data_IF_761813035394
#
_entry.id   IF_761813035394
#
_cell.length_a   1.000
_cell.length_b   1.000
_cell.length_c   1.000
_cell.angle_alpha   90.00
_cell.angle_beta   90.00
_cell.angle_gamma   90.00
#
_symmetry.space_group_name_H-M   'P 1'
#
loop_
_entity.id
_entity.type
_entity.pdbx_description
1 polymer ?
#
# COMPACT_ATOMS: atom_id res chain seq x y z
N UNK A 1 -5.71 -36.52 12.69
CA UNK A 1 -4.01 -36.11 12.52
C UNK A 1 -3.74 -36.33 10.49
N UNK A 2 -3.20 -35.38 9.96
CA UNK A 2 -2.86 -35.80 8.49
C UNK A 2 -2.12 -36.03 8.17
N UNK A 3 -1.38 -36.80 7.01
CA UNK A 3 -0.11 -37.48 6.56
C UNK A 3 0.30 -37.09 5.02
N UNK A 4 1.62 -37.01 4.91
CA UNK A 4 1.89 -36.92 3.67
C UNK A 4 1.38 -36.09 2.95
N UNK A 5 1.28 -35.67 1.34
CA UNK A 5 1.13 -34.06 0.72
C UNK A 5 0.28 -33.04 1.34
N UNK A 6 -0.85 -33.88 1.65
CA UNK A 6 -1.62 -32.46 2.47
C UNK A 6 -1.04 -31.99 3.63
N UNK A 7 -0.25 -32.99 4.33
CA UNK A 7 0.32 -32.23 5.75
C UNK A 7 1.70 -31.22 5.62
N UNK A 8 2.10 -31.82 4.20
CA UNK A 8 3.18 -30.54 3.98
C UNK A 8 2.58 -29.76 2.99
N UNK A 9 1.82 -29.50 2.60
CA UNK A 9 0.67 -28.48 2.32
C UNK A 9 0.28 -27.60 3.64
N UNK A 10 -0.20 -28.10 4.63
CA UNK A 10 -0.69 -27.35 5.35
C UNK A 10 0.58 -26.69 6.59
N UNK A 11 1.38 -27.71 6.51
CA UNK A 11 2.79 -26.97 7.16
C UNK A 11 3.87 -25.66 6.86
N UNK A 12 3.47 -26.24 5.47
CA UNK A 12 3.65 -24.66 4.57
C UNK A 12 3.41 -23.47 4.59
N UNK A 13 1.81 -23.55 4.25
CA UNK A 13 0.66 -22.58 4.36
C UNK A 13 1.55 -21.99 6.25
N UNK A 14 1.64 -22.60 7.30
CA UNK A 14 1.74 -22.53 8.46
C UNK A 14 3.45 -21.79 8.44
N UNK A 15 4.16 -21.99 7.98
CA UNK A 15 5.21 -21.54 8.13
C UNK A 15 5.43 -20.11 7.26
N UNK A 16 4.70 -19.94 6.15
CA UNK A 16 4.63 -19.06 5.23
C UNK A 16 3.84 -17.68 6.52
N UNK A 17 2.97 -17.89 6.75
CA UNK A 17 2.04 -17.44 7.90
C UNK A 17 2.67 -16.81 8.85
N UNK A 18 3.23 -17.86 9.51
CA UNK A 18 3.93 -17.15 10.94
C UNK A 18 4.98 -16.22 10.87
N UNK A 19 5.94 -16.91 9.39
CA UNK A 19 6.67 -15.90 8.82
C UNK A 19 6.73 -14.49 8.52
N UNK A 20 5.23 -14.58 7.89
CA UNK A 20 4.54 -13.36 7.51
C UNK A 20 4.21 -12.17 8.60
N UNK A 21 3.23 -12.81 9.33
CA UNK A 21 2.78 -12.20 10.65
C UNK A 21 4.19 -11.74 11.69
N UNK A 22 5.47 -12.33 11.36
CA UNK A 22 6.60 -12.21 11.97
C UNK A 22 6.73 -10.60 11.85
N UNK A 23 7.28 -10.78 10.41
CA UNK A 23 7.65 -10.12 10.02
C UNK A 23 7.17 -8.57 10.03
N UNK A 24 5.30 -8.69 9.87
CA UNK A 24 4.97 -7.85 9.61
C UNK A 24 4.91 -6.87 11.35
N UNK A 25 5.16 -7.51 12.05
CA UNK A 25 4.77 -7.19 13.37
C UNK A 25 6.37 -6.42 13.23
N UNK A 26 7.37 -6.60 13.05
CA UNK A 26 8.60 -5.41 12.80
C UNK A 26 8.37 -4.69 12.27
N UNK A 27 7.72 -4.91 10.89
CA UNK A 27 7.70 -3.83 9.65
C UNK A 27 7.06 -2.85 10.70
N UNK A 28 5.81 -2.61 11.18
CA UNK A 28 4.96 -2.10 11.98
C UNK A 28 5.79 -1.08 12.89
N UNK A 29 6.14 -1.70 13.61
CA UNK A 29 7.30 -0.93 14.48
C UNK A 29 8.45 -0.19 13.77
N UNK A 30 9.30 -0.71 12.58
CA UNK A 30 10.16 0.15 12.37
C UNK A 30 9.54 0.91 11.50
N UNK A 31 8.05 0.95 11.03
CA UNK A 31 7.17 1.55 10.23
C UNK A 31 7.24 2.94 11.24
N UNK A 32 6.40 2.94 12.10
CA UNK A 32 6.76 3.59 13.16
C UNK A 32 7.92 4.77 13.90
N UNK A 33 8.34 3.88 14.08
CA UNK A 33 9.93 4.66 14.18
C UNK A 33 10.72 5.41 13.34
N UNK A 34 10.56 4.82 11.95
CA UNK A 34 10.90 6.26 10.94
C UNK A 34 10.26 6.96 10.35
N UNK A 35 9.09 7.20 10.86
CA UNK A 35 8.49 8.31 10.17
C UNK A 35 8.87 9.82 10.37
N UNK A 36 9.54 10.53 11.12
CA UNK A 36 9.96 11.53 11.24
C UNK A 36 11.59 11.59 9.81
N UNK A 37 12.19 10.39 9.55
CA UNK A 37 13.13 9.98 8.52
C UNK A 37 11.91 9.81 7.10
N UNK A 38 11.09 9.19 6.89
CA UNK A 38 10.53 9.13 6.07
C UNK A 38 10.23 10.27 5.32
N UNK A 39 9.49 11.31 5.94
CA UNK A 39 9.05 12.74 5.67
C UNK A 39 10.22 13.67 5.15
N UNK A 40 11.04 13.54 5.29
CA UNK A 40 12.45 14.35 4.55
C UNK A 40 13.01 13.39 3.41
N UNK A 41 11.97 12.13 2.60
CA UNK A 41 12.36 11.56 1.90
C UNK A 41 11.73 12.73 0.61
N UNK A 42 12.36 12.13 -1.10
CA UNK A 42 11.56 12.58 -2.28
C UNK A 42 10.40 11.78 -2.49
N UNK A 43 8.68 12.40 -2.73
CA UNK A 43 8.08 11.69 -2.91
C UNK A 43 8.17 10.51 -3.90
N UNK A 44 9.23 9.93 -4.87
CA UNK A 44 9.75 8.98 -5.52
C UNK A 44 10.17 7.80 -4.59
N UNK A 45 10.90 8.00 -3.60
CA UNK A 45 11.78 7.17 -2.37
C UNK A 45 10.82 7.19 -1.25
N UNK A 46 9.92 7.60 -0.89
CA UNK A 46 9.16 7.78 0.05
C UNK A 46 8.17 6.10 -0.49
N UNK A 47 7.81 6.63 -1.53
CA UNK A 47 6.62 5.49 -2.66
C UNK A 47 7.47 3.90 -2.65
N UNK A 48 8.79 4.07 -2.82
CA UNK A 48 9.58 2.64 -2.63
C UNK A 48 9.38 2.25 -1.62
N UNK A 49 9.80 2.98 -0.21
CA UNK A 49 9.81 2.55 1.23
C UNK A 49 8.61 1.87 1.24
N UNK A 50 7.49 3.04 1.01
CA UNK A 50 6.01 2.37 1.59
C UNK A 50 5.66 1.11 0.43
N UNK A 51 6.44 0.58 -0.56
CA UNK A 51 5.86 -0.72 -0.95
C UNK A 51 7.07 -1.80 -0.33
N UNK A 52 7.95 -1.68 -0.51
CA UNK A 52 8.61 -2.25 0.20
C UNK A 52 8.45 -2.77 1.76
N UNK A 53 7.45 -1.42 2.79
CA UNK A 53 6.62 -2.13 3.74
C UNK A 53 5.32 -3.30 3.49
N UNK A 54 4.68 -3.35 2.39
CA UNK A 54 3.86 -4.39 1.70
C UNK A 54 4.28 -5.32 1.24
N UNK A 55 5.54 -5.27 0.91
CA UNK A 55 6.05 -6.38 -0.20
C UNK A 55 7.03 -7.73 0.33
N UNK A 56 7.91 -6.89 1.22
CA UNK A 56 8.83 -7.58 2.24
C UNK A 56 7.90 -8.75 3.17
N UNK A 57 7.31 -8.69 3.97
CA UNK A 57 6.57 -10.20 4.53
C UNK A 57 6.24 -11.05 3.35
N UNK A 58 5.77 -10.69 2.42
CA UNK A 58 5.34 -11.69 1.41
C UNK A 58 6.62 -12.20 0.65
N UNK A 59 8.04 -11.85 0.28
CA UNK A 59 8.37 -11.97 -0.72
C UNK A 59 9.68 -13.03 0.51
N UNK A 60 9.72 -12.51 2.32
CA UNK A 60 10.27 -13.13 3.23
C UNK A 60 9.98 -14.89 3.37
N UNK A 61 8.22 -14.47 3.88
CA UNK A 61 7.22 -15.37 3.87
C UNK A 61 7.54 -16.71 2.86
N UNK A 62 7.59 -16.16 1.23
CA UNK A 62 7.70 -17.09 0.29
C UNK A 62 9.24 -18.00 0.51
N UNK A 63 10.36 -16.81 0.49
CA UNK A 63 11.44 -17.62 0.88
C UNK A 63 12.03 -18.43 1.33
N UNK A 64 11.15 -18.02 3.04
CA UNK A 64 11.68 -18.73 4.26
C UNK A 64 11.01 -20.30 3.76
N UNK A 65 9.42 -20.05 3.58
CA UNK A 65 9.06 -21.37 3.08
C UNK A 65 9.82 -22.33 2.17
N UNK A 66 9.96 -21.69 0.93
CA UNK A 66 10.78 -22.14 -0.03
C UNK A 66 11.73 -22.55 0.41
N UNK A 67 12.94 -22.35 1.31
CA UNK A 67 14.11 -22.74 1.99
C UNK A 67 13.90 -24.02 2.69
N UNK A 68 12.75 -23.86 3.47
CA UNK A 68 12.22 -25.22 4.88
C UNK A 68 11.47 -26.20 3.47
N UNK A 69 11.18 -26.19 2.53
CA UNK A 69 10.46 -27.44 1.97
C UNK A 69 11.58 -27.80 0.85
N UNK A 70 12.69 -27.51 1.05
CA UNK A 70 13.67 -28.33 -0.06
C UNK A 70 14.78 -29.44 0.14
N UNK A 71 13.87 -30.41 0.40
CA UNK A 71 14.94 -31.84 1.09
C UNK A 71 16.22 -32.13 0.44
N UNK A 72 16.23 -32.09 -0.42
CA UNK A 72 17.62 -32.28 -1.75
C UNK A 72 18.37 -30.88 -1.61
N UNK A 73 18.33 -30.00 -1.02
CA UNK A 73 19.13 -28.85 -0.36
C UNK A 73 20.07 -29.11 0.71
N UNK A 74 19.46 -29.91 1.42
CA UNK A 74 19.84 -30.58 3.03
C UNK A 74 21.26 -30.79 2.98
N UNK A 75 21.70 -31.55 1.46
CA UNK A 75 22.82 -32.11 1.54
C UNK A 75 24.11 -31.33 1.30
N UNK A 76 23.93 -30.62 0.90
CA UNK A 76 24.63 -29.04 0.24
C UNK A 76 24.98 -28.05 1.25
N UNK A 77 23.71 -27.70 2.31
CA UNK A 77 23.89 -26.63 3.32
C UNK A 77 25.15 -26.92 4.30
N UNK A 78 25.65 -25.73 4.82
CA UNK A 78 26.12 -25.93 6.36
C UNK A 78 25.67 -26.38 6.96
N UNK A 79 26.13 -26.67 8.27
CA UNK A 79 25.42 -27.76 9.18
C UNK A 79 24.76 -26.64 10.21
N UNK A 80 24.87 -25.80 10.31
CA UNK A 80 24.28 -24.52 11.06
C UNK A 80 23.32 -23.91 10.75
N UNK A 81 23.17 -24.21 8.84
CA UNK A 81 22.40 -23.25 8.30
C UNK A 81 20.57 -24.62 8.28
N UNK A 82 21.42 -25.49 7.98
CA UNK A 82 20.76 -27.23 8.44
C UNK A 82 19.72 -26.96 9.60
N UNK A 83 20.60 -26.87 10.55
CA UNK A 83 20.01 -26.48 12.43
C UNK A 83 18.68 -25.35 12.20
N UNK A 84 19.11 -24.24 11.23
CA UNK A 84 18.13 -23.68 11.29
C UNK A 84 16.91 -23.41 11.11
N UNK A 85 17.34 -24.48 9.86
CA UNK A 85 16.11 -24.42 8.95
C UNK A 85 14.80 -25.99 9.09
N UNK A 86 15.46 -26.65 10.28
CA UNK A 86 15.17 -27.94 10.33
C UNK A 86 13.70 -28.29 10.98
N UNK A 87 12.94 -28.60 9.99
CA UNK A 87 11.19 -28.59 10.37
C UNK A 87 10.99 -30.28 10.97
N UNK A 88 11.30 -30.55 12.23
CA UNK A 88 10.83 -32.34 12.56
C UNK A 88 9.82 -32.48 12.18
N UNK A 89 8.33 -31.85 12.23
CA UNK A 89 7.08 -32.97 11.51
C UNK A 89 6.48 -32.33 10.60
N UNK A 90 7.42 -32.12 9.05
CA UNK A 90 6.88 -31.37 7.98
C UNK A 90 5.58 -32.59 6.84
N UNK A 91 5.88 -33.74 7.58
CA UNK A 91 5.20 -35.00 6.96
C UNK A 91 3.80 -34.94 7.72
N UNK A 92 3.84 -34.49 9.19
CA UNK A 92 2.33 -34.91 9.69
C UNK A 92 1.70 -33.66 10.53
N UNK A 93 0.35 -33.48 10.17
CA UNK A 93 -0.35 -32.39 10.77
C UNK A 93 -1.46 -32.18 11.71
N UNK A 94 -1.27 -31.70 12.68
CA UNK A 94 -2.63 -32.03 14.00
C UNK A 94 -3.35 -30.80 13.72
N UNK A 95 -4.46 -30.84 12.90
CA UNK A 95 -5.82 -30.23 12.70
C UNK A 95 -6.51 -29.56 14.44
N UNK A 96 -6.17 -30.45 15.36
CA UNK A 96 -6.28 -29.74 16.61
C UNK A 96 -5.28 -29.12 17.36
N UNK A 97 -4.10 -29.09 16.74
CA UNK A 97 -3.16 -27.85 17.48
C UNK A 97 -3.55 -26.70 16.73
N UNK A 98 -2.37 -25.68 17.58
CA UNK A 98 -2.27 -24.26 17.34
C UNK A 98 -1.73 -24.11 15.61
N UNK A 99 -1.19 -25.08 15.39
CA UNK A 99 -0.39 -24.77 13.72
C UNK A 99 -1.71 -24.54 13.00
N UNK A 100 -3.22 -25.24 13.58
CA UNK A 100 -4.43 -24.91 12.33
C UNK A 100 -4.82 -23.55 12.83
N UNK A 101 -4.69 -23.16 13.96
CA UNK A 101 -5.61 -21.69 14.47
C UNK A 101 -4.75 -20.48 13.42
N UNK A 102 -3.31 -20.49 12.96
CA UNK A 102 -2.46 -19.39 12.50
C UNK A 102 -2.89 -19.98 10.99
N UNK A 103 -3.27 -21.10 10.23
CA UNK A 103 -3.62 -21.14 9.31
C UNK A 103 -4.61 -20.83 8.97
N UNK A 104 -5.81 -20.46 9.49
CA UNK A 104 -6.98 -20.60 9.46
C UNK A 104 -7.37 -18.96 9.80
N UNK A 105 -6.67 -18.66 10.54
CA UNK A 105 -6.40 -17.10 10.79
C UNK A 105 -6.40 -16.19 9.05
N UNK A 106 -4.88 -16.94 8.96
CA UNK A 106 -4.32 -16.19 7.80
C UNK A 106 -5.16 -16.71 6.26
N UNK A 107 -6.13 -17.82 6.11
CA UNK A 107 -7.01 -18.04 5.28
C UNK A 107 -7.85 -17.08 5.69
N UNK A 108 -8.40 -16.72 6.52
CA UNK A 108 -9.64 -15.97 6.87
C UNK A 108 -9.27 -14.20 6.38
N UNK A 109 -8.36 -14.26 7.30
CA UNK A 109 -7.81 -12.89 6.68
C UNK A 109 -7.95 -12.75 5.29
N UNK A 110 -7.22 -13.50 4.81
CA UNK A 110 -6.55 -13.77 2.70
C UNK A 110 -8.06 -13.53 1.95
N UNK A 111 -9.12 -14.94 2.89
CA UNK A 111 -10.53 -14.61 1.89
C UNK A 111 -11.51 -13.13 2.46
N UNK A 112 -11.31 -12.54 3.65
CA UNK A 112 -12.11 -11.17 3.31
C UNK A 112 -11.29 -10.24 3.02
N UNK A 113 -9.88 -10.09 2.76
CA UNK A 113 -9.41 -9.30 1.91
C UNK A 113 -9.66 -9.43 0.37
N UNK A 114 -9.84 -10.69 -0.13
CA UNK A 114 -10.30 -10.80 -1.65
C UNK A 114 -11.53 -10.53 -1.60
N UNK A 115 -12.34 -10.77 -0.82
CA UNK A 115 -13.53 -10.72 -1.28
C UNK A 115 -14.31 -8.87 -0.96
N UNK A 116 -13.41 -8.41 0.28
CA UNK A 116 -13.38 -6.62 0.56
C UNK A 116 -12.90 -5.96 -0.97
N UNK A 117 -11.75 -6.32 -1.35
CA UNK A 117 -10.94 -5.80 -2.69
C UNK A 117 -11.83 -5.51 -4.15
N UNK A 118 -12.37 -7.32 -4.33
CA UNK A 118 -13.16 -7.48 -5.23
C UNK A 118 -14.67 -6.99 -5.17
N UNK A 119 -15.14 -6.75 -4.40
CA UNK A 119 -16.08 -5.78 -3.93
C UNK A 119 -16.11 -3.78 -4.01
N UNK A 120 -15.25 -3.72 -3.68
CA UNK A 120 -14.50 -2.40 -4.17
C UNK A 120 -14.23 -2.10 -5.59
N UNK A 121 -13.95 -2.98 -6.07
CA UNK A 121 -13.46 -2.66 -7.56
C UNK A 121 -14.63 -2.96 -8.35
N UNK A 122 -15.72 -4.11 -7.54
CA UNK A 122 -16.84 -4.31 -8.64
C UNK A 122 -17.69 -2.96 -8.54
N UNK A 123 -17.82 -2.05 -7.47
CA UNK A 123 -18.64 -0.62 -6.73
C UNK A 123 -17.66 0.46 -7.66
N UNK A 124 -16.38 0.19 -7.67
CA UNK A 124 -15.91 1.28 -8.69
C UNK A 124 -16.03 1.35 -10.14
N UNK A 125 -15.89 0.01 -10.76
CA UNK A 125 -16.04 -0.35 -12.24
C UNK A 125 -18.15 0.06 -12.27
N UNK A 126 -18.89 0.19 -11.68
CA UNK A 126 -20.15 0.44 -11.56
C UNK A 126 -20.40 1.80 -11.60
N UNK A 127 -19.64 2.30 -10.54
CA UNK A 127 -19.80 4.16 -10.34
C UNK A 127 -19.03 4.89 -11.37
N UNK A 128 -17.83 4.27 -12.01
CA UNK A 128 -17.49 4.32 -13.29
C UNK A 128 -18.25 4.26 -14.45
N UNK A 129 -18.56 3.74 -14.65
CA UNK A 129 -19.96 2.86 -15.87
C UNK A 129 -20.92 4.33 -16.10
N UNK A 130 -21.59 4.42 -14.73
CA UNK A 130 -22.27 5.33 -14.41
C UNK A 130 -21.96 7.07 -14.84
N UNK A 131 -21.05 7.55 -14.55
CA UNK A 131 -19.63 8.85 -14.77
C UNK A 131 -19.58 8.64 -16.45
N UNK A 132 -19.33 7.39 -16.95
CA UNK A 132 -18.72 7.81 -18.39
C UNK A 132 -20.33 7.65 -19.34
N UNK A 133 -21.63 6.93 -18.71
CA UNK A 133 -22.95 7.34 -18.97
C UNK A 133 -23.21 8.61 -19.14
N UNK A 134 -23.03 9.22 -18.07
CA UNK A 134 -23.41 10.71 -18.23
C UNK A 134 -22.73 11.96 -18.81
N UNK A 135 -21.23 11.52 -18.64
CA UNK A 135 -20.15 12.37 -19.75
C UNK A 135 -20.72 12.23 -20.90
N UNK A 136 -20.88 10.71 -21.76
CA UNK A 136 -21.77 10.62 -22.69
C UNK A 136 -22.71 11.55 -23.05
N UNK A 137 -23.93 11.90 -21.96
CA UNK A 137 -25.01 12.40 -22.13
C UNK A 137 -24.49 13.69 -22.36
N UNK A 138 -23.85 14.65 -21.28
CA UNK A 138 -23.82 15.80 -21.21
C UNK A 138 -22.65 16.15 -22.12
N UNK A 139 -22.10 15.45 -23.53
CA UNK A 139 -21.28 15.72 -24.49
C UNK A 139 -22.12 16.16 -25.86
N UNK A 140 -23.22 14.83 -25.49
CA UNK A 140 -24.23 15.14 -25.92
C UNK A 140 -25.04 15.89 -26.56
N UNK A 141 -25.53 16.98 -25.07
CA UNK A 141 -26.62 17.83 -24.86
C UNK A 141 -25.78 19.10 -23.92
N UNK A 142 -25.46 20.02 -24.50
CA UNK A 142 -24.89 21.42 -23.85
C UNK A 142 -25.35 21.62 -22.60
N UNK A 143 -25.20 20.15 -21.71
CA UNK A 143 -25.68 20.89 -20.32
C UNK A 143 -24.41 20.88 -19.76
N UNK A 144 -24.56 22.35 -18.90
CA UNK A 144 -23.27 23.02 -18.76
C UNK A 144 -22.89 21.90 -17.37
N UNK A 145 -22.37 21.64 -16.64
CA UNK A 145 -22.11 20.58 -15.70
C UNK A 145 -22.03 21.70 -14.13
N UNK A 146 -22.48 22.33 -13.63
CA UNK A 146 -22.72 23.37 -12.16
C UNK A 146 -21.92 22.79 -11.23
N UNK A 147 -21.10 21.00 -11.43
CA UNK A 147 -20.71 20.45 -10.67
C UNK A 147 -18.75 20.93 -10.74
N UNK A 148 -18.36 21.24 -9.61
CA UNK A 148 -16.96 21.47 -9.85
C UNK A 148 -16.62 19.77 -9.75
N UNK A 149 -15.11 19.29 -10.51
CA UNK A 149 -14.58 18.82 -10.02
C UNK A 149 -13.47 18.15 -11.20
N UNK A 150 -12.15 17.89 -10.73
CA UNK A 150 -11.05 17.21 -11.24
C UNK A 150 -10.96 15.60 -10.57
N UNK A 151 -10.75 15.02 -11.50
CA UNK A 151 -10.63 13.32 -11.13
C UNK A 151 -9.88 12.65 -12.17
N UNK A 152 -9.06 11.67 -11.93
CA UNK A 152 -8.57 10.53 -12.67
C UNK A 152 -9.22 9.01 -11.96
N UNK A 153 -9.89 8.42 -13.44
CA UNK A 153 -10.71 7.39 -12.87
C UNK A 153 -10.68 6.12 -13.68
N UNK A 154 -10.82 5.27 -13.27
CA UNK A 154 -10.57 3.65 -14.19
C UNK A 154 -8.80 2.77 -13.57
N UNK A 155 -9.19 1.53 -13.33
CA UNK A 155 -7.79 1.16 -12.96
C UNK A 155 -7.16 0.57 -14.02
N UNK A 156 -7.23 0.19 -14.92
CA UNK A 156 -6.27 -0.51 -16.20
C UNK A 156 -6.09 0.07 -17.21
N UNK A 157 -7.07 0.94 -17.44
CA UNK A 157 -7.11 2.53 -17.97
C UNK A 157 -7.62 3.64 -17.32
N UNK A 158 -7.14 4.49 -17.38
CA UNK A 158 -7.30 5.48 -16.24
C UNK A 158 -7.83 6.45 -17.10
N UNK A 159 -9.14 7.63 -17.05
CA UNK A 159 -8.80 8.38 -18.17
C UNK A 159 -9.29 9.90 -16.85
N UNK A 160 -8.34 10.73 -17.60
CA UNK A 160 -8.77 12.11 -16.91
C UNK A 160 -10.20 12.87 -16.73
N UNK A 161 -10.71 12.97 -15.91
CA UNK A 161 -12.64 14.14 -16.47
C UNK A 161 -12.41 15.27 -15.07
N UNK A 162 -12.43 16.38 -16.04
CA UNK A 162 -12.32 17.94 -15.84
C UNK A 162 -13.50 18.54 -15.98
N UNK A 163 -14.42 18.78 -15.25
CA UNK A 163 -15.58 19.87 -15.21
C UNK A 163 -15.44 21.09 -16.09
N UNK A 164 -16.32 21.69 -17.22
CA UNK A 164 -16.36 22.80 -17.88
C UNK A 164 -16.59 24.11 -16.48
N UNK A 165 -17.38 23.64 -15.68
CA UNK A 165 -17.36 25.09 -14.34
C UNK A 165 -16.25 24.93 -13.35
N UNK A 166 -15.10 23.75 -13.09
CA UNK A 166 -14.14 23.94 -12.79
C UNK A 166 -13.35 24.83 -13.74
N UNK A 167 -13.05 24.76 -14.90
CA UNK A 167 -12.23 25.21 -16.09
C UNK A 167 -12.34 26.85 -16.17
N UNK A 168 -13.61 27.32 -16.20
CA UNK A 168 -13.99 28.49 -15.79
C UNK A 168 -13.69 29.28 -14.66
N UNK A 169 -13.39 28.24 -13.47
CA UNK A 169 -13.57 29.62 -12.62
C UNK A 169 -11.51 29.49 -11.98
N UNK A 170 -11.15 28.60 -13.11
CA UNK A 170 -9.48 28.72 -12.90
C UNK A 170 -8.95 29.65 -14.31
N UNK A 171 -7.57 30.24 -14.00
CA UNK A 171 -7.03 31.04 -15.18
C UNK A 171 -6.39 29.80 -15.53
N UNK A 172 -6.00 30.27 -17.43
CA UNK A 172 -5.54 29.72 -18.10
C UNK A 172 -4.02 28.38 -17.56
N UNK A 173 -3.48 29.09 -16.94
CA UNK A 173 -2.16 28.74 -16.10
C UNK A 173 -2.62 27.70 -14.99
N UNK A 174 -3.94 28.06 -14.19
CA UNK A 174 -3.70 26.89 -13.11
C UNK A 174 -4.88 25.54 -13.81
N UNK A 175 -5.67 25.77 -14.90
CA UNK A 175 -6.50 24.96 -15.51
C UNK A 175 -5.09 23.96 -16.07
N UNK A 176 -3.86 24.56 -17.03
CA UNK A 176 -2.76 23.41 -17.35
C UNK A 176 -2.10 22.94 -16.01
N UNK A 177 -1.87 23.73 -14.63
CA UNK A 177 -1.58 22.87 -13.41
C UNK A 177 -2.35 21.99 -13.26
N UNK A 178 -3.74 22.18 -13.36
CA UNK A 178 -4.59 21.06 -12.53
C UNK A 178 -4.73 19.61 -13.87
N UNK A 179 -4.33 19.93 -15.03
CA UNK A 179 -4.70 18.97 -16.37
C UNK A 179 -3.42 18.17 -16.33
N UNK A 180 -2.10 18.87 -16.00
CA UNK A 180 -0.92 18.00 -16.33
C UNK A 180 -1.20 17.09 -14.67
N UNK A 181 -1.63 17.86 -13.52
CA UNK A 181 -1.89 16.59 -11.87
C UNK A 181 -2.68 15.70 -12.96
N UNK A 182 -3.88 15.65 -13.26
CA UNK A 182 -4.30 14.59 -13.51
C UNK A 182 -3.86 13.35 -14.51
N UNK A 183 -2.99 14.41 -15.34
CA UNK A 183 -2.76 13.55 -16.53
C UNK A 183 -1.55 12.59 -15.95
N UNK A 184 -0.91 12.90 -14.88
CA UNK A 184 0.25 11.82 -13.87
C UNK A 184 -0.32 11.16 -13.12
N UNK A 185 -1.34 11.19 -12.51
CA UNK A 185 -2.47 10.01 -12.26
C UNK A 185 -2.55 9.30 -13.33
N UNK A 186 -2.97 9.75 -14.53
CA UNK A 186 -3.40 8.58 -15.66
C UNK A 186 -2.23 7.84 -15.86
N UNK A 187 -0.67 8.44 -16.28
CA UNK A 187 0.01 8.29 -16.96
C UNK A 187 1.18 6.90 -16.08
N UNK A 188 0.80 7.43 -14.43
CA UNK A 188 1.34 6.47 -13.85
C UNK A 188 0.16 4.94 -13.36
N UNK A 189 -0.91 5.21 -13.71
CA UNK A 189 -1.90 4.23 -13.56
C UNK A 189 -1.98 4.35 -11.62
N UNK A 190 -1.93 5.73 -11.22
CA UNK A 190 -2.53 5.78 -9.51
C UNK A 190 -3.14 4.82 -9.23
N UNK A 191 -4.39 5.08 -9.61
CA UNK A 191 -6.06 4.26 -9.34
C UNK A 191 -5.48 2.99 -9.28
N UNK A 192 -4.82 2.20 -9.56
CA UNK A 192 -4.03 0.42 -9.97
C UNK A 192 -3.39 0.72 -8.50
N UNK A 193 -1.94 1.08 -9.11
CA UNK A 193 -1.35 1.60 -7.57
C UNK A 193 -1.96 1.49 -6.28
N UNK A 194 -2.66 2.15 -5.86
CA UNK A 194 -3.56 2.76 -4.86
C UNK A 194 -4.49 1.34 -4.43
N UNK A 195 -5.30 0.80 -5.48
CA UNK A 195 -5.67 -0.74 -5.24
C UNK A 195 -5.41 -1.53 -4.44
N UNK A 196 -3.60 -1.67 -5.73
CA UNK A 196 -2.93 -3.14 -4.94
C UNK A 196 -2.13 -2.57 -4.01
N UNK A 197 -1.76 -1.69 -3.72
CA UNK A 197 -1.35 -1.11 -1.98
C UNK A 197 -1.99 -1.91 -1.38
N UNK A 198 -3.44 -0.62 -1.34
CA UNK A 198 -5.02 -1.23 -0.27
C UNK A 198 -4.62 -2.65 0.00
N UNK A 199 -4.69 -3.39 -1.23
CA UNK A 199 -4.85 -4.95 -0.98
C UNK A 199 -3.58 -5.70 -0.07
N UNK A 200 -2.28 -5.17 -0.56
CA UNK A 200 -1.27 -6.19 0.33
C UNK A 200 -1.31 -5.49 1.98
N UNK A 201 -1.87 -4.24 1.59
CA UNK A 201 -1.68 -3.10 3.20
C UNK A 201 -2.92 -3.98 4.36
N UNK A 202 -3.80 -4.77 3.69
CA UNK A 202 -4.73 -5.21 4.51
C UNK A 202 -4.60 -6.44 5.12
N UNK A 203 -3.60 -7.09 5.01
CA UNK A 203 -2.98 -7.61 6.14
C UNK A 203 -1.89 -7.41 7.18
N UNK A 204 -1.95 -6.03 7.42
CA UNK A 204 -1.62 -5.12 8.64
C UNK A 204 -2.86 -4.81 9.57
N UNK A 205 -2.74 -4.63 10.87
CA UNK A 205 -3.78 -4.65 11.68
C UNK A 205 -4.39 -2.79 10.85
N UNK A 206 -5.51 -2.69 11.40
CA UNK A 206 -6.40 -1.57 11.12
C UNK A 206 -5.19 -0.04 11.07
N UNK A 207 -5.26 -0.10 12.48
CA UNK A 207 -4.18 1.02 12.79
C UNK A 207 -3.27 1.57 11.70
N UNK A 208 -2.20 0.46 11.36
CA UNK A 208 -1.13 0.17 10.49
C UNK A 208 -1.66 0.23 8.91
N UNK A 209 -2.42 -0.23 8.86
CA UNK A 209 -3.04 -0.38 7.39
C UNK A 209 -3.61 0.67 6.96
N UNK A 210 -4.20 1.17 7.48
CA UNK A 210 -4.90 2.37 7.19
C UNK A 210 -3.82 3.90 6.97
N UNK A 211 -2.96 3.97 8.05
CA UNK A 211 -1.82 4.55 8.12
C UNK A 211 -0.88 4.42 6.76
N UNK A 212 -0.76 2.96 6.06
CA UNK A 212 0.69 2.93 5.29
C UNK A 212 -0.61 3.23 3.87
N UNK A 213 -1.75 3.38 3.84
CA UNK A 213 -3.12 4.02 2.73
C UNK A 213 -3.13 5.55 2.62
N UNK A 214 -2.85 5.95 3.96
CA UNK A 214 -2.50 7.75 4.19
C UNK A 214 -1.34 7.88 3.32
N UNK A 215 -0.21 7.49 4.17
CA UNK A 215 0.94 7.86 3.49
C UNK A 215 1.16 7.75 1.73
N UNK A 216 0.99 6.41 1.35
CA UNK A 216 1.03 6.23 0.27
C UNK A 216 -0.21 6.85 -0.57
N UNK A 217 -1.35 7.39 -0.29
CA UNK A 217 -2.12 8.16 -1.55
C UNK A 217 -1.53 9.34 -1.28
N UNK A 218 -1.30 10.14 0.07
CA UNK A 218 -0.48 11.52 0.11
C UNK A 218 0.85 11.41 -0.57
N UNK A 219 1.60 10.41 -0.99
CA UNK A 219 2.69 10.24 -1.36
C UNK A 219 2.59 10.33 -3.11
N UNK A 220 1.23 9.52 -3.54
CA UNK A 220 0.91 10.09 -4.88
C UNK A 220 0.61 11.31 -5.02
N UNK A 221 0.09 12.04 -4.71
CA UNK A 221 -0.45 13.35 -4.84
C UNK A 221 0.80 14.28 -4.79
N UNK A 222 1.81 14.23 -4.26
CA UNK A 222 2.89 14.97 -4.08
C UNK A 222 3.74 14.45 -5.09
N UNK A 223 3.88 13.38 -5.86
CA UNK A 223 4.45 12.96 -7.17
C UNK A 223 3.74 13.93 -8.29
N UNK A 224 2.26 14.15 -8.23
CA UNK A 224 1.50 14.60 -9.22
C UNK A 224 1.84 16.12 -9.20
N UNK A 225 1.61 16.47 -7.69
CA UNK A 225 2.42 18.08 -7.78
C UNK A 225 3.68 18.64 -8.63
N UNK A 226 4.32 17.75 -8.02
CA UNK A 226 5.83 17.40 -8.41
C UNK A 226 5.88 17.37 -10.28
N UNK A 227 4.78 16.86 -10.76
CA UNK A 227 5.01 16.56 -12.29
C UNK A 227 4.46 17.54 -12.38
N UNK A 228 3.52 18.09 -11.77
CA UNK A 228 2.67 19.49 -12.30
C UNK A 228 3.59 20.84 -12.56
N UNK A 229 4.60 21.08 -11.64
CA UNK A 229 5.49 22.14 -11.20
C UNK A 229 6.70 21.82 -12.16
N UNK A 230 7.32 20.94 -12.64
CA UNK A 230 7.97 20.92 -14.03
C UNK A 230 7.92 21.03 -15.24
N UNK A 231 6.35 21.07 -15.20
CA UNK A 231 5.77 21.62 -16.33
C UNK A 231 5.81 22.71 -16.44
N UNK A 232 6.24 23.56 -15.59
CA UNK A 232 6.92 24.98 -16.64
C UNK A 232 5.81 26.34 -15.03
N UNK A 233 5.40 25.44 -13.86
CA UNK A 233 4.52 26.27 -13.07
C UNK A 233 5.08 27.24 -12.04
N UNK A 234 6.24 26.24 -11.74
CA UNK A 234 6.64 26.23 -10.04
C UNK A 234 6.28 25.33 -9.03
N UNK A 235 6.82 25.10 -8.34
CA UNK A 235 5.87 25.28 -7.04
C UNK A 235 5.38 25.88 -6.38
N UNK A 236 5.62 26.76 -6.40
CA UNK A 236 4.73 27.86 -5.54
C UNK A 236 3.22 28.60 -5.74
N UNK A 237 3.25 28.45 -7.98
CA UNK A 237 1.85 28.00 -8.05
C UNK A 237 1.20 26.95 -8.11
N UNK A 238 1.80 25.71 -8.36
CA UNK A 238 0.82 24.75 -7.83
C UNK A 238 0.94 24.75 -6.65
N UNK A 239 1.03 24.91 -5.46
CA UNK A 239 0.69 25.01 -3.89
C UNK A 239 -0.44 26.02 -4.27
N UNK A 240 -0.46 27.27 -4.51
CA UNK A 240 -1.61 28.42 -4.91
C UNK A 240 -2.69 27.69 -5.54
N UNK A 241 -2.34 26.99 -6.80
CA UNK A 241 -3.64 26.43 -6.88
C UNK A 241 -4.18 24.88 -6.18
N UNK A 242 -3.78 24.69 -5.94
CA UNK A 242 -3.93 23.61 -4.85
C UNK A 242 -5.25 24.37 -4.06
N UNK A 243 -4.23 25.15 -3.00
CA UNK A 243 -5.06 25.95 -1.75
C UNK A 243 -6.73 26.19 -2.86
N UNK A 244 -6.20 26.98 -4.15
CA UNK A 244 -7.46 27.52 -4.53
C UNK A 244 -8.72 26.32 -4.82
N UNK A 245 -8.29 25.10 -5.31
CA UNK A 245 -9.53 23.93 -5.60
C UNK A 245 -9.96 23.57 -3.88
N UNK A 246 -9.35 23.66 -2.96
CA UNK A 246 -9.73 22.97 -1.78
C UNK A 246 -11.17 23.96 -1.68
N UNK A 247 -10.40 25.28 -1.82
CA UNK A 247 -11.39 26.22 -1.51
C UNK A 247 -12.77 26.20 -1.94
N UNK A 248 -12.52 26.15 -3.35
CA UNK A 248 -13.78 25.49 -4.57
C UNK A 248 -14.94 24.56 -3.77
N UNK A 249 -13.59 23.33 -3.86
CA UNK A 249 -14.44 22.57 -3.29
C UNK A 249 -15.26 22.15 -1.93
N UNK A 250 -14.64 23.02 -0.91
CA UNK A 250 -15.41 23.41 0.59
C UNK A 250 -16.86 24.33 0.28
N UNK A 251 -16.52 24.87 -0.68
CA UNK A 251 -17.80 25.97 -0.92
C UNK A 251 -19.26 24.84 -1.81
N UNK A 252 -18.72 23.91 -2.31
CA UNK A 252 -19.77 23.01 -3.05
C UNK A 252 -19.88 21.73 -1.57
N UNK A 253 -19.56 21.34 -0.86
CA UNK A 253 -19.76 20.77 -0.01
C UNK A 253 -19.90 21.50 1.55
N UNK A 254 -21.16 22.04 1.25
CA UNK A 254 -22.08 22.44 2.51
C UNK A 254 -22.12 21.84 3.64
N UNK A 255 -21.70 20.08 3.78
CA UNK A 255 -21.86 19.53 5.12
C UNK A 255 -20.81 18.68 4.54
N UNK A 256 -19.67 18.97 5.41
CA UNK A 256 -18.92 17.92 5.96
C UNK A 256 -18.57 17.85 7.20
N UNK A 257 -18.40 16.19 8.18
CA UNK A 257 -18.24 16.14 8.87
C UNK A 257 -16.98 16.58 9.71
N UNK A 258 -16.77 16.91 11.52
CA UNK A 258 -15.74 18.04 11.95
C UNK A 258 -14.58 16.93 11.82
N UNK A 259 -14.44 15.49 11.48
CA UNK A 259 -13.40 14.68 11.00
C UNK A 259 -13.18 15.03 10.33
N UNK A 260 -13.55 14.60 9.18
CA UNK A 260 -13.26 14.70 7.70
C UNK A 260 -12.18 16.13 7.06
N UNK A 261 -13.11 17.17 7.98
CA UNK A 261 -12.30 18.77 7.64
C UNK A 261 -10.32 18.69 8.20
N UNK A 262 -10.66 17.62 9.67
CA UNK A 262 -8.88 17.91 9.89
C UNK A 262 -7.99 17.28 8.90
N UNK A 263 -8.94 16.20 8.10
CA UNK A 263 -7.53 14.88 7.50
C UNK A 263 -7.65 15.91 6.39
N UNK A 264 -8.79 16.45 5.48
CA UNK A 264 -8.16 16.78 4.43
C UNK A 264 -7.62 18.20 4.60
N UNK A 265 -7.50 19.06 5.38
CA UNK A 265 -6.48 19.89 6.32
C UNK A 265 -4.62 19.82 6.25
N UNK A 266 -4.35 18.71 6.99
CA UNK A 266 -3.27 17.81 7.10
C UNK A 266 -2.90 17.42 5.93
N UNK A 267 -3.88 17.07 4.92
CA UNK A 267 -3.23 16.56 3.29
C UNK A 267 -3.21 18.23 2.17
N UNK A 268 -3.50 18.72 2.71
CA UNK A 268 -3.49 19.78 2.07
C UNK A 268 -1.92 20.89 2.22
N UNK A 269 -1.78 20.44 3.58
CA UNK A 269 -0.64 21.31 4.76
C UNK A 269 0.43 20.69 4.09
N UNK A 270 0.25 19.25 3.81
CA UNK A 270 1.69 18.65 3.80
C UNK A 270 1.96 18.35 2.28
N UNK A 271 1.01 19.27 1.66
CA UNK A 271 1.40 19.63 -0.13
C UNK A 271 1.87 20.46 -0.37
N UNK A 272 1.48 21.48 0.47
CA UNK A 272 1.96 22.93 0.51
C UNK A 272 3.33 22.88 1.06
N UNK A 273 3.67 22.49 2.04
CA UNK A 273 4.75 22.68 2.49
C UNK A 273 6.32 22.01 1.69
N UNK A 274 5.61 20.74 1.31
CA UNK A 274 5.85 20.07 0.56
C UNK A 274 6.45 20.78 -0.82
N UNK A 275 5.25 21.37 -1.79
CA UNK A 275 5.75 22.34 -2.60
C UNK A 275 6.85 23.64 -2.47
N UNK A 276 6.73 23.82 -1.31
CA UNK A 276 7.54 25.23 -0.84
C UNK A 276 8.78 25.28 -0.28
N UNK A 277 9.31 23.48 -0.07
CA UNK A 277 10.70 23.15 0.22
C UNK A 277 12.06 23.86 -0.44
N UNK A 278 13.05 23.84 0.17
CA UNK A 278 13.87 24.91 -0.56
C UNK A 278 14.90 23.69 -0.99
N UNK A 279 15.19 22.94 0.00
CA UNK A 279 15.72 21.80 -0.85
C UNK A 279 15.09 20.55 -1.12
N UNK A 280 15.79 19.78 -1.98
CA UNK A 280 15.04 18.50 -2.92
C UNK A 280 14.83 17.46 -1.91
N UNK A 281 14.06 16.64 -1.67
CA UNK A 281 13.71 15.33 -0.79
C UNK A 281 14.56 14.32 -1.33
N UNK A 282 15.13 13.72 -0.11
CA UNK A 282 16.18 12.70 0.07
C UNK A 282 16.47 11.48 -0.85
N UNK A 283 17.18 10.87 -1.80
CA UNK A 283 17.05 9.49 -2.53
C UNK A 283 16.75 8.28 -1.24
N UNK A 284 16.38 7.26 -2.08
CA UNK A 284 16.69 6.23 -1.39
C UNK A 284 17.61 5.45 -0.65
N UNK A 285 18.06 5.14 0.73
CA UNK A 285 19.22 4.82 0.85
C UNK A 285 19.07 3.50 0.61
N UNK A 286 19.63 2.97 -0.36
CA UNK A 286 19.71 1.74 -0.68
C UNK A 286 20.65 0.75 -0.01
N UNK A 287 21.36 1.01 0.71
CA UNK A 287 22.76 0.41 1.58
C UNK A 287 22.06 0.48 2.63
N UNK A 288 21.46 0.49 3.68
CA UNK A 288 20.76 0.85 4.52
C UNK A 288 19.36 0.07 4.62
N UNK A 289 18.63 0.01 3.29
CA UNK A 289 17.95 -0.94 3.15
C UNK A 289 17.97 -2.39 2.74
N UNK A 290 19.28 -2.71 2.07
CA UNK A 290 19.53 -4.25 2.38
C UNK A 290 20.25 -4.95 3.40
N UNK A 291 20.98 -3.80 4.39
CA UNK A 291 21.09 -3.94 5.22
C UNK A 291 20.03 -4.58 6.27
N UNK A 292 19.23 -4.23 6.32
CA UNK A 292 17.87 -4.08 7.30
C UNK A 292 17.30 -5.50 6.62
N UNK A 293 17.12 -5.34 5.18
CA UNK A 293 16.43 -6.78 4.38
C UNK A 293 17.88 -8.35 4.33
N UNK A 294 18.50 -7.51 5.25
CA UNK A 294 19.18 -9.18 5.36
C UNK A 294 18.84 -9.55 6.82
N UNK A 295 19.05 -8.64 7.77
CA UNK A 295 18.92 -8.83 9.23
C UNK A 295 17.53 -9.03 9.56
N UNK A 296 16.79 -9.06 9.15
CA UNK A 296 15.37 -9.42 8.76
C UNK A 296 14.66 -10.54 8.42
N UNK A 297 15.95 -11.03 7.26
CA UNK A 297 15.41 -12.18 6.72
C UNK A 297 16.43 -13.60 7.90
N UNK A 298 16.98 -13.06 8.50
CA UNK A 298 18.37 -13.87 9.01
C UNK A 298 17.31 -13.58 10.61
N UNK A 299 16.41 -12.98 11.05
CA UNK A 299 15.69 -12.59 12.28
C UNK A 299 14.43 -13.84 12.30
N UNK A 300 13.76 -13.69 10.76
CA UNK A 300 13.01 -14.99 10.49
C UNK A 300 13.14 -16.06 10.87
N UNK A 301 14.43 -16.39 10.13
CA UNK A 301 15.03 -17.66 9.82
C UNK A 301 15.30 -18.24 11.21
N UNK A 302 15.93 -17.07 12.57
CA UNK A 302 15.81 -17.76 13.71
C UNK A 302 14.75 -18.26 14.18
N UNK A 303 13.83 -16.96 14.34
CA UNK A 303 12.02 -17.03 14.42
C UNK A 303 11.64 -18.00 14.45
N UNK A 304 11.62 -18.93 13.30
CA UNK A 304 10.75 -19.87 13.03
C UNK A 304 10.88 -20.95 14.19
N UNK A 305 12.40 -21.58 13.59
CA UNK A 305 12.36 -22.45 14.75
C UNK A 305 12.59 -22.36 16.57
N UNK A 306 12.69 -21.03 17.10
CA UNK A 306 12.51 -20.69 18.40
C UNK A 306 11.51 -20.58 18.75
N UNK A 307 10.10 -20.03 18.24
CA UNK A 307 9.01 -19.54 18.38
C UNK A 307 8.21 -20.89 18.42
N UNK A 308 8.19 -21.88 17.67
CA UNK A 308 8.03 -22.99 17.71
C UNK A 308 8.22 -23.87 18.96
N UNK A 309 9.14 -23.95 18.70
CA UNK A 309 9.85 -24.57 19.98
C UNK A 309 9.40 -24.07 21.78
N UNK A 310 8.93 -22.52 21.73
CA UNK A 310 8.56 -21.65 22.59
C UNK A 310 7.17 -22.35 23.02
N UNK A 311 6.78 -22.29 21.96
CA UNK A 311 4.73 -22.64 21.98
C UNK A 311 4.89 -23.90 22.44
N UNK A 312 5.26 -25.17 21.33
CA UNK A 312 5.51 -26.23 22.05
C UNK A 312 5.76 -26.38 23.40
N UNK A 313 7.04 -25.78 24.01
CA UNK A 313 6.80 -26.55 25.65
C UNK A 313 5.69 -25.31 26.26
N UNK A 314 5.06 -24.77 26.29
CA UNK A 314 3.46 -23.95 26.70
C UNK A 314 2.64 -25.05 26.55
N UNK A 315 2.61 -25.77 25.80
CA UNK A 315 1.61 -26.29 25.34
C UNK A 315 1.67 -27.55 25.36
N UNK A 316 3.06 -28.46 25.50
CA UNK A 316 2.90 -29.77 26.10
C UNK A 316 3.37 -29.90 27.86
N UNK A 317 2.80 -28.87 28.50
CA UNK A 317 1.95 -28.69 29.56
C UNK A 317 1.30 -28.47 29.84
#
# INVERSE_FOLDING_TARGET
MLVGGYAITLNSVFIAASVFFYCSLILTFVFRTTEQWRVKLSAGARQWVLWSFVLIPWLVALSVASVVLMPDSAAVMPSWFLALTHWHHINVFNLYSWHSAIVLLFSAASFLAIVRHTHQLLKHRSALGALLTLDGFTKNSSVDSTVIYAFTAGLFRPKVFISSALQAQLSAAENDIVCRHELAHQQRFDPLRKWSFSFLAAFYLPFTSNRLRREFSLCLELAADDYAAVGGSGGTTVASTVIKLCRLSRNQQQFSSPLSCHFYASEIEARVHYQLRSEPGRSFPLSLFVVFLCVLLASCLLSVDSYHHAVEAIFSH
#
